data_IF_945774185222
#
_entry.id   IF_945774185222
#
_cell.length_a   1.000
_cell.length_b   1.000
_cell.length_c   1.000
_cell.angle_alpha   90.00
_cell.angle_beta   90.00
_cell.angle_gamma   90.00
#
_symmetry.space_group_name_H-M   'P 1'
#
loop_
_entity.id
_entity.type
_entity.pdbx_description
1 polymer ?
#
# COMPACT_ATOMS: atom_id res chain seq x y z
N UNK A 1 -4.02 -11.17 1.86
CA UNK A 1 -2.94 -9.76 1.74
C UNK A 1 -3.73 -8.66 1.18
N UNK A 2 -4.21 -8.44 0.03
CA UNK A 2 -5.09 -7.18 -0.07
C UNK A 2 -5.91 -6.71 0.97
N UNK A 3 -6.94 -7.37 1.93
CA UNK A 3 -7.53 -7.28 2.86
C UNK A 3 -6.48 -6.37 4.53
N UNK A 4 -5.37 -7.29 4.26
CA UNK A 4 -4.16 -6.73 5.41
C UNK A 4 -3.82 -4.88 4.73
N UNK A 5 -3.47 -5.13 3.26
CA UNK A 5 -2.68 -3.76 2.87
C UNK A 5 -4.05 -2.70 3.12
N UNK A 6 -5.26 -2.97 3.05
CA UNK A 6 -6.47 -1.49 3.41
C UNK A 6 -6.54 -1.49 4.76
N UNK A 7 -6.46 -2.30 5.57
CA UNK A 7 -6.64 -2.23 6.80
C UNK A 7 -5.64 -1.51 7.01
N UNK A 8 -4.48 -1.86 6.89
CA UNK A 8 -2.85 -1.02 7.60
C UNK A 8 -2.86 0.39 7.09
N UNK A 9 -3.25 0.63 5.57
CA UNK A 9 -3.47 2.26 4.86
C UNK A 9 -4.84 2.62 5.82
N UNK A 10 -5.53 1.96 5.87
CA UNK A 10 -6.80 2.47 7.20
C UNK A 10 -6.72 2.86 8.17
N UNK A 11 -5.58 2.24 9.01
CA UNK A 11 -5.07 2.63 10.25
C UNK A 11 -4.43 3.78 10.16
N UNK A 12 -3.48 3.44 9.54
CA UNK A 12 -1.80 4.10 9.51
C UNK A 12 -1.82 5.52 8.24
N UNK A 13 -2.85 5.52 7.31
CA UNK A 13 -2.53 6.36 6.32
C UNK A 13 -1.74 6.16 5.38
N UNK A 14 -1.39 6.95 4.39
CA UNK A 14 -1.08 6.61 3.48
C UNK A 14 0.80 6.34 3.55
N UNK A 15 1.38 5.47 3.22
CA UNK A 15 2.68 5.53 3.34
C UNK A 15 3.89 4.95 2.19
N UNK A 16 5.16 4.99 2.29
CA UNK A 16 5.91 4.14 1.16
C UNK A 16 5.62 2.63 0.88
N UNK A 17 5.79 2.33 -0.33
CA UNK A 17 5.37 1.19 -0.76
C UNK A 17 6.77 -0.02 -0.11
N UNK A 18 7.79 0.85 0.58
CA UNK A 18 8.69 -0.30 1.66
C UNK A 18 8.25 -0.14 3.05
N UNK A 19 7.58 1.10 3.42
CA UNK A 19 7.07 1.31 4.80
C UNK A 19 5.65 -0.37 4.98
N UNK A 20 5.03 -0.01 4.06
CA UNK A 20 3.61 -0.87 4.01
C UNK A 20 4.25 -2.64 3.98
N UNK A 21 5.21 -2.64 2.73
CA UNK A 21 5.93 -4.65 3.00
C UNK A 21 6.35 -4.38 4.47
N UNK A 22 6.89 -3.78 4.81
CA UNK A 22 7.43 -3.89 6.42
C UNK A 22 6.39 -4.07 7.80
N UNK A 23 5.25 -3.45 7.53
CA UNK A 23 4.01 -3.50 8.02
C UNK A 23 2.88 -4.88 7.52
N UNK A 24 3.18 -5.48 6.53
CA UNK A 24 2.42 -6.69 6.05
C UNK A 24 3.89 -7.51 6.65
N UNK A 25 4.54 -7.57 6.79
CA UNK A 25 5.88 -8.29 7.19
C UNK A 25 5.45 -8.74 8.55
N UNK A 26 5.42 -7.51 9.60
CA UNK A 26 5.71 -7.68 10.85
C UNK A 26 3.96 -8.37 11.18
N UNK A 27 3.24 -7.97 10.48
CA UNK A 27 1.57 -8.11 11.18
C UNK A 27 1.13 -9.33 10.62
N UNK A 28 1.62 -9.59 9.53
CA UNK A 28 0.77 -11.00 8.19
C UNK A 28 1.55 -11.98 7.80
N UNK A 29 2.93 -12.11 8.86
CA UNK A 29 3.56 -12.66 7.63
C UNK A 29 4.59 -12.44 6.61
N UNK A 30 5.55 -13.47 6.52
CA UNK A 30 7.09 -12.85 5.22
C UNK A 30 6.47 -12.71 4.05
N UNK A 31 6.52 -11.90 3.02
CA UNK A 31 5.88 -11.22 2.04
C UNK A 31 7.49 -10.08 1.27
N UNK A 32 7.45 -10.86 -0.07
CA UNK A 32 7.89 -10.46 -1.23
C UNK A 32 7.67 -9.45 -1.84
N UNK A 33 8.57 -8.65 -2.26
CA UNK A 33 8.16 -6.94 -2.89
C UNK A 33 7.40 -7.81 -4.44
N UNK A 34 7.82 -8.66 -4.64
CA UNK A 34 6.89 -8.88 -6.04
C UNK A 34 5.76 -9.53 -5.34
N UNK A 35 5.12 -10.34 -4.88
CA UNK A 35 4.13 -10.10 -4.40
C UNK A 35 3.28 -9.20 -3.80
N UNK A 36 3.79 -8.42 -3.38
CA UNK A 36 3.16 -7.01 -2.67
C UNK A 36 3.07 -6.13 -4.04
N UNK A 37 4.25 -5.85 -4.79
CA UNK A 37 3.37 -5.45 -5.82
C UNK A 37 2.60 -5.98 -6.90
N UNK A 38 2.35 -7.39 -6.52
CA UNK A 38 0.98 -7.79 -7.76
C UNK A 38 -0.47 -7.65 -7.23
N UNK A 39 -0.47 -7.55 -5.53
CA UNK A 39 -1.42 -7.07 -4.81
C UNK A 39 -2.10 -5.94 -5.00
N UNK A 40 -0.82 -4.61 -5.06
CA UNK A 40 -0.83 -2.92 -5.08
C UNK A 40 -1.09 -3.08 -6.45
N UNK A 41 -1.09 -3.50 -8.10
CA UNK A 41 -1.53 -3.68 -9.08
C UNK A 41 -2.95 -3.55 -9.57
N UNK A 42 -3.28 -5.18 -8.16
CA UNK A 42 -4.59 -5.54 -7.98
C UNK A 42 -5.67 -4.59 -7.70
N UNK A 43 -5.25 -4.04 -6.58
CA UNK A 43 -6.34 -2.93 -5.84
C UNK A 43 -6.26 -1.53 -6.81
N UNK A 44 -5.09 -1.58 -7.32
CA UNK A 44 -5.21 0.09 -7.88
C UNK A 44 -5.97 0.10 -9.01
N UNK A 45 -5.91 -1.76 -10.29
CA UNK A 45 -6.69 -1.65 -11.43
C UNK A 45 -8.21 -1.85 -10.90
N UNK A 46 -8.47 -2.03 -9.24
CA UNK A 46 -9.49 -2.04 -9.16
C UNK A 46 -10.19 -0.85 -8.24
N UNK A 47 -9.45 0.32 -8.38
CA UNK A 47 -9.78 1.69 -7.89
C UNK A 47 -10.30 1.91 -6.35
N UNK A 48 -9.02 0.89 -5.24
CA UNK A 48 -9.50 0.86 -4.19
C UNK A 48 -8.01 1.43 -3.57
N UNK A 49 -6.96 1.72 -4.11
CA UNK A 49 -5.78 2.39 -3.75
C UNK A 49 -5.46 3.23 -4.80
N UNK A 50 -4.34 3.95 -4.91
CA UNK A 50 -3.41 4.75 -6.03
C UNK A 50 -2.04 4.75 -5.66
N UNK A 51 -1.25 4.23 -6.59
CA UNK A 51 0.05 4.46 -6.29
C UNK A 51 0.50 5.63 -7.22
N UNK A 52 1.95 6.14 -6.12
CA UNK A 52 1.93 7.44 -6.84
C UNK A 52 3.79 7.49 -6.37
N UNK A 53 4.43 8.44 -7.73
CA UNK A 53 5.67 8.08 -6.73
C UNK A 53 6.53 9.00 -6.12
N UNK A 54 6.75 8.48 -5.24
CA UNK A 54 7.45 9.53 -4.57
C UNK A 54 8.71 10.10 -4.05
N UNK A 55 9.93 9.15 -4.75
CA UNK A 55 10.84 9.93 -5.04
C UNK A 55 11.66 8.71 -5.93
N UNK A 56 13.25 8.89 -6.63
CA UNK A 56 13.12 7.38 -7.58
C UNK A 56 13.41 6.08 -6.77
N UNK A 57 12.45 5.09 -7.12
CA UNK A 57 12.76 3.97 -6.36
C UNK A 57 11.83 4.11 -5.19
N UNK A 58 11.06 4.77 -4.35
CA UNK A 58 10.25 4.59 -3.87
C UNK A 58 8.85 5.29 -4.34
N UNK A 59 7.95 4.62 -3.85
CA UNK A 59 6.11 4.77 -4.11
C UNK A 59 5.34 5.06 -2.89
N UNK A 60 4.68 6.00 -2.81
CA UNK A 60 3.29 6.58 -2.22
C UNK A 60 2.05 5.92 -2.55
N UNK A 61 1.71 4.97 -1.74
CA UNK A 61 0.53 4.25 -1.55
C UNK A 61 -0.78 4.54 -0.50
N UNK A 62 -1.66 5.17 -1.56
CA UNK A 62 -2.68 5.60 -0.56
C UNK A 62 -4.42 5.03 -0.90
N UNK A 63 -4.86 5.37 -0.12
CA UNK A 63 -6.42 4.48 -0.19
C UNK A 63 -7.27 5.46 -1.02
N UNK A 64 -7.98 5.27 -2.37
CA UNK A 64 -8.50 6.76 -2.92
C UNK A 64 -9.46 6.38 -2.20
N UNK A 65 -10.38 7.47 -2.10
CA UNK A 65 -11.74 8.20 -1.34
C UNK A 65 -11.56 8.18 0.03
N UNK A 66 -10.12 8.70 0.47
CA UNK A 66 -9.78 9.32 1.57
C UNK A 66 -9.27 10.90 1.33
N UNK A 67 -10.46 11.66 1.72
CA UNK A 67 -9.85 13.01 1.31
C UNK A 67 -8.27 13.70 2.01
N UNK A 68 -7.63 14.10 0.60
CA UNK A 68 -6.33 14.56 0.90
C UNK A 68 -6.59 15.97 1.61
N UNK A 69 -6.68 15.65 2.92
CA UNK A 69 -6.62 17.22 4.28
C UNK A 69 -5.25 17.94 3.83
N UNK A 70 -5.51 18.73 2.40
CA UNK A 70 -4.46 20.24 2.75
C UNK A 70 -4.66 20.97 3.12
#
# INVERSE_FOLDING_TARGET
MSLAIVEILEKKGSMSDVDLQKEVKSNFGEVSFRELNRELMKLELGGVLWVSRLMKGKRLVELTGKPILG
#
